data_IF_809198047104
#
_entry.id   IF_809198047104
#
_cell.length_a   1.000
_cell.length_b   1.000
_cell.length_c   1.000
_cell.angle_alpha   90.00
_cell.angle_beta   90.00
_cell.angle_gamma   90.00
#
_symmetry.space_group_name_H-M   'P 1'
#
loop_
_entity.id
_entity.type
_entity.pdbx_description
1 polymer ?
#
# COMPACT_ATOMS: atom_id res chain seq x y z
N UNK A 1 -23.60 -34.02 5.82
CA UNK A 1 -21.85 -34.65 5.80
C UNK A 1 -21.08 -33.76 4.76
N UNK A 2 -21.71 -32.81 3.95
CA UNK A 2 -21.04 -32.29 3.14
C UNK A 2 -20.17 -30.42 3.09
N UNK A 3 -21.16 -30.25 4.06
CA UNK A 3 -20.76 -28.84 4.78
C UNK A 3 -19.86 -28.53 5.74
N UNK A 4 -19.30 -30.04 5.79
CA UNK A 4 -18.03 -29.57 7.14
C UNK A 4 -16.84 -29.94 6.11
N UNK A 5 -16.50 -29.39 5.07
CA UNK A 5 -15.33 -29.96 4.50
C UNK A 5 -14.95 -28.11 3.84
N UNK A 6 -15.73 -27.26 3.65
CA UNK A 6 -15.52 -26.02 2.90
C UNK A 6 -15.29 -25.23 4.32
N UNK A 7 -15.36 -25.35 5.52
CA UNK A 7 -14.48 -24.57 5.94
C UNK A 7 -13.53 -24.60 6.62
N UNK A 8 -13.00 -25.66 6.40
CA UNK A 8 -11.27 -25.93 6.76
C UNK A 8 -10.01 -26.06 5.80
N UNK A 9 -10.74 -25.39 4.69
CA UNK A 9 -9.76 -24.70 3.68
C UNK A 9 -9.24 -23.41 3.22
N UNK A 10 -10.27 -22.72 4.65
CA UNK A 10 -9.63 -21.49 4.56
C UNK A 10 -8.58 -20.32 4.90
N UNK A 11 -7.42 -21.54 5.79
CA UNK A 11 -6.01 -20.65 5.57
C UNK A 11 -5.73 -20.15 4.46
N UNK A 12 -5.89 -21.39 3.40
CA UNK A 12 -5.29 -20.73 2.18
C UNK A 12 -6.25 -19.40 1.25
N UNK A 13 -7.35 -19.44 1.30
CA UNK A 13 -8.11 -17.90 1.15
C UNK A 13 -7.54 -17.06 1.74
N UNK A 14 -6.83 -16.68 2.58
CA UNK A 14 -6.61 -15.30 3.50
C UNK A 14 -5.07 -15.39 2.94
N UNK A 15 -4.36 -16.69 2.13
CA UNK A 15 -2.49 -16.29 1.75
C UNK A 15 -3.45 -15.97 0.21
N UNK A 16 -4.37 -16.01 -0.39
CA UNK A 16 -4.76 -16.12 -1.70
C UNK A 16 -5.36 -14.75 -2.44
N UNK A 17 -6.32 -13.63 -1.30
CA UNK A 17 -6.80 -12.27 -0.96
C UNK A 17 -5.68 -11.08 -1.56
N UNK A 18 -4.35 -11.25 -0.89
CA UNK A 18 -3.21 -10.37 -1.56
C UNK A 18 -2.68 -10.81 -2.63
N UNK A 19 -3.41 -11.74 -3.56
CA UNK A 19 -2.85 -12.05 -5.28
C UNK A 19 -3.51 -12.31 -5.83
N UNK A 20 -4.87 -12.61 -5.80
CA UNK A 20 -6.10 -12.56 -7.03
C UNK A 20 -7.48 -11.84 -7.26
N UNK A 21 -7.42 -10.20 -7.77
CA UNK A 21 -7.84 -10.02 -8.04
C UNK A 21 -8.01 -9.79 -9.32
N UNK A 22 -8.78 -10.38 -10.49
CA UNK A 22 -9.00 -10.69 -12.08
C UNK A 22 -10.25 -9.88 -11.90
N UNK A 23 -9.93 -9.02 -12.85
CA UNK A 23 -11.46 -8.47 -12.84
C UNK A 23 -12.43 -8.91 -14.20
N UNK A 24 -13.86 -9.92 -13.74
CA UNK A 24 -14.62 -10.22 -15.30
C UNK A 24 -15.12 -9.01 -15.72
N UNK A 25 -15.11 -9.34 -17.40
CA UNK A 25 -15.55 -8.52 -18.52
C UNK A 25 -16.80 -8.46 -18.06
N UNK A 26 -17.17 -6.68 -18.03
CA UNK A 26 -18.83 -6.31 -18.34
C UNK A 26 -18.97 -5.79 -19.22
N UNK A 27 -20.01 -6.59 -19.95
CA UNK A 27 -20.34 -6.51 -21.50
C UNK A 27 -21.30 -4.82 -21.42
N UNK A 28 -20.84 -4.13 -22.37
CA UNK A 28 -21.37 -2.82 -22.67
C UNK A 28 -22.79 -3.08 -22.99
N UNK A 29 -23.68 -1.96 -22.15
CA UNK A 29 -25.40 -1.74 -22.65
C UNK A 29 -25.25 -0.27 -23.05
N UNK A 30 -26.34 -0.50 -23.84
CA UNK A 30 -26.66 1.04 -24.64
C UNK A 30 -26.76 2.05 -23.82
N UNK A 31 -26.41 3.23 -24.51
CA UNK A 31 -27.11 4.62 -23.91
C UNK A 31 -28.26 5.05 -24.86
N UNK A 32 -29.22 5.83 -24.04
CA UNK A 32 -30.38 5.91 -24.74
C UNK A 32 -29.79 7.59 -25.30
N UNK A 33 -30.63 7.80 -26.81
CA UNK A 33 -30.22 9.20 -27.25
C UNK A 33 -31.52 10.07 -26.12
N UNK A 34 -30.01 11.55 -26.51
CA UNK A 34 -30.50 12.87 -26.02
C UNK A 34 -31.21 13.50 -27.41
N UNK A 35 -32.27 14.20 -27.24
CA UNK A 35 -32.88 15.19 -28.59
C UNK A 35 -32.04 16.54 -28.61
N UNK A 36 -31.86 17.24 -29.69
CA UNK A 36 -31.09 18.09 -30.18
C UNK A 36 -32.03 19.17 -29.74
N UNK A 37 -31.25 20.21 -29.45
CA UNK A 37 -31.46 21.50 -28.89
C UNK A 37 -30.42 22.63 -29.69
N UNK A 38 -31.03 23.09 -30.89
CA UNK A 38 -30.31 23.73 -31.88
C UNK A 38 -29.87 25.40 -31.01
N UNK A 39 -29.04 25.85 -30.19
CA UNK A 39 -29.11 26.71 -30.02
C UNK A 39 -27.87 27.82 -30.64
N UNK A 40 -28.28 28.74 -31.50
CA UNK A 40 -27.43 30.22 -32.00
C UNK A 40 -26.74 30.68 -31.20
N UNK A 41 -25.32 30.63 -30.75
CA UNK A 41 -24.12 31.57 -30.07
C UNK A 41 -23.48 31.77 -31.19
N UNK A 42 -23.36 33.19 -31.09
CA UNK A 42 -22.30 33.96 -31.85
C UNK A 42 -21.05 33.82 -31.45
N UNK A 43 -20.23 33.48 -32.63
CA UNK A 43 -18.82 33.41 -32.45
C UNK A 43 -17.79 34.01 -31.98
N UNK A 44 -17.41 34.33 -30.69
CA UNK A 44 -16.36 35.52 -30.37
C UNK A 44 -15.64 35.97 -31.62
N UNK A 45 -15.57 37.59 -31.40
CA UNK A 45 -14.36 37.64 -32.75
C UNK A 45 -12.59 37.54 -32.08
N UNK A 46 -12.23 37.69 -32.93
CA UNK A 46 -10.75 37.20 -33.58
C UNK A 46 -9.97 38.23 -32.48
N UNK A 47 -10.22 39.42 -31.74
CA UNK A 47 -9.58 39.97 -30.79
C UNK A 47 -9.86 39.69 -29.63
N UNK A 48 -11.20 39.30 -28.96
CA UNK A 48 -11.72 38.58 -27.74
C UNK A 48 -10.87 36.90 -27.66
N UNK A 49 -10.50 35.92 -28.97
CA UNK A 49 -9.86 35.24 -28.68
C UNK A 49 -8.45 34.97 -28.51
N UNK A 50 -7.49 36.32 -29.26
CA UNK A 50 -6.10 36.77 -28.99
C UNK A 50 -6.05 37.11 -27.89
N UNK A 51 -7.19 38.02 -26.97
CA UNK A 51 -6.79 38.59 -25.25
C UNK A 51 -7.66 37.10 -24.48
N UNK A 52 -7.97 36.07 -24.81
CA UNK A 52 -7.91 35.45 -24.22
C UNK A 52 -6.80 34.16 -24.09
N UNK A 53 -6.22 34.41 -25.38
CA UNK A 53 -5.19 33.42 -25.55
C UNK A 53 -3.72 34.34 -24.61
N UNK A 54 -3.53 35.60 -24.81
CA UNK A 54 -2.93 36.10 -24.00
C UNK A 54 -3.00 36.59 -22.93
N UNK A 55 -4.08 36.03 -22.02
CA UNK A 55 -5.06 35.76 -20.74
C UNK A 55 -4.17 34.35 -20.23
N UNK A 56 -4.53 33.31 -21.05
CA UNK A 56 -3.93 32.43 -20.83
C UNK A 56 -2.47 32.33 -20.43
N UNK A 57 -1.70 32.91 -21.62
CA UNK A 57 -0.02 33.15 -21.72
C UNK A 57 0.59 33.85 -20.43
N UNK A 58 -0.81 35.52 -19.98
CA UNK A 58 -0.07 35.77 -18.67
C UNK A 58 -0.64 35.11 -17.42
N UNK A 59 -0.89 33.96 -17.32
CA UNK A 59 -1.41 33.01 -16.43
C UNK A 59 -0.07 32.12 -16.27
N UNK A 60 0.70 32.15 -16.96
CA UNK A 60 2.18 31.73 -16.50
C UNK A 60 2.29 31.88 -14.90
N UNK A 61 1.66 31.41 -13.90
CA UNK A 61 2.46 31.74 -12.90
C UNK A 61 3.91 31.59 -12.73
N UNK A 62 4.39 32.30 -11.88
CA UNK A 62 6.15 32.51 -11.68
C UNK A 62 5.97 31.40 -10.53
N UNK A 63 6.57 30.32 -10.98
CA UNK A 63 6.47 28.93 -9.95
C UNK A 63 7.64 29.78 -9.18
N UNK A 64 7.14 29.54 -7.60
CA UNK A 64 7.89 29.82 -6.74
C UNK A 64 9.80 29.24 -6.63
N UNK A 65 9.74 27.79 -7.12
CA UNK A 65 10.67 27.06 -6.95
C UNK A 65 10.80 26.50 -8.28
N UNK A 66 11.97 25.75 -8.93
CA UNK A 66 12.11 24.90 -9.77
C UNK A 66 11.43 23.21 -9.33
N UNK A 67 10.92 22.86 -9.62
CA UNK A 67 10.46 21.44 -9.41
C UNK A 67 10.25 20.39 -10.49
N UNK A 68 11.54 19.56 -10.40
CA UNK A 68 12.21 18.14 -11.26
C UNK A 68 11.50 16.65 -10.35
N UNK A 69 10.49 16.30 -11.24
CA UNK A 69 10.04 14.73 -11.22
C UNK A 69 11.15 13.84 -11.89
N UNK A 70 11.83 13.00 -11.06
CA UNK A 70 12.46 11.94 -11.63
C UNK A 70 12.00 10.49 -11.69
N UNK A 71 12.28 9.48 -12.44
CA UNK A 71 11.57 8.22 -11.90
C UNK A 71 12.98 7.35 -12.26
N UNK A 72 12.71 5.87 -12.50
CA UNK A 72 13.13 4.80 -13.53
C UNK A 72 12.01 4.09 -13.78
N UNK A 73 12.24 3.57 -15.04
CA UNK A 73 11.35 2.42 -15.51
C UNK A 73 11.62 1.18 -15.64
N UNK A 74 10.70 -0.03 -16.41
CA UNK A 74 11.30 -0.92 -17.37
C UNK A 74 9.46 -1.44 -17.34
N UNK A 75 9.68 -1.53 -18.78
CA UNK A 75 8.02 -2.35 -19.26
C UNK A 75 6.96 -1.69 -18.59
N UNK A 76 6.97 -0.48 -18.87
CA UNK A 76 5.30 0.02 -17.89
C UNK A 76 4.86 1.15 -19.49
N UNK A 77 4.70 0.92 -20.56
CA UNK A 77 4.13 1.29 -21.56
C UNK A 77 2.42 1.86 -20.92
N UNK A 78 1.71 0.72 -20.06
CA UNK A 78 0.48 1.04 -20.06
C UNK A 78 0.36 2.11 -19.08
N UNK A 79 1.20 2.40 -18.11
CA UNK A 79 1.43 3.92 -17.05
C UNK A 79 1.48 4.99 -17.68
N UNK A 80 2.28 5.25 -18.66
CA UNK A 80 3.06 6.26 -19.31
C UNK A 80 2.36 7.65 -19.24
N UNK A 81 0.67 7.56 -19.95
CA UNK A 81 -0.29 8.26 -20.24
C UNK A 81 -1.21 9.05 -18.87
N UNK A 82 -1.01 8.03 -18.26
CA UNK A 82 -1.73 8.69 -16.72
C UNK A 82 -0.43 8.94 -15.98
N UNK A 83 0.37 8.74 -15.81
CA UNK A 83 1.68 9.04 -15.02
C UNK A 83 1.68 10.55 -14.92
N UNK A 84 2.17 10.60 -16.42
CA UNK A 84 2.61 11.93 -17.03
C UNK A 84 1.37 13.19 -16.73
N UNK A 85 0.24 12.58 -16.84
CA UNK A 85 -1.29 13.54 -17.01
C UNK A 85 -0.93 14.16 -15.17
N UNK A 86 -0.69 12.82 -14.32
CA UNK A 86 -0.15 13.77 -12.88
C UNK A 86 0.89 14.20 -12.36
N UNK A 87 2.03 14.51 -13.20
CA UNK A 87 3.15 14.85 -12.81
C UNK A 87 3.41 16.22 -13.54
N UNK A 88 3.29 16.15 -14.93
CA UNK A 88 2.89 17.46 -15.51
C UNK A 88 3.11 18.84 -15.58
N UNK A 89 2.62 19.42 -13.66
CA UNK A 89 2.71 20.17 -13.38
C UNK A 89 3.99 20.48 -12.98
N UNK A 90 5.48 19.68 -13.11
CA UNK A 90 6.49 20.02 -13.11
C UNK A 90 7.00 20.92 -13.75
N UNK A 91 8.68 21.49 -13.42
CA UNK A 91 8.76 22.02 -14.93
C UNK A 91 9.63 21.42 -15.80
N UNK A 92 10.35 20.51 -15.12
CA UNK A 92 10.99 19.03 -16.02
C UNK A 92 10.80 17.76 -15.69
N UNK A 93 11.07 16.80 -16.52
CA UNK A 93 10.24 15.42 -16.34
C UNK A 93 11.62 14.43 -16.60
N UNK A 94 12.16 13.77 -15.67
CA UNK A 94 13.54 12.85 -16.22
C UNK A 94 13.39 11.34 -15.88
N UNK A 95 13.60 10.75 -17.11
CA UNK A 95 12.71 9.28 -16.92
C UNK A 95 14.44 8.29 -17.35
N UNK A 96 14.96 7.39 -16.21
CA UNK A 96 16.12 6.59 -16.55
C UNK A 96 15.15 4.87 -16.84
N UNK A 97 15.04 5.07 -18.05
CA UNK A 97 15.21 3.43 -18.73
C UNK A 97 15.91 2.42 -18.19
N UNK A 98 15.45 1.40 -17.73
CA UNK A 98 16.47 0.28 -17.24
C UNK A 98 16.54 -0.86 -18.25
N UNK A 99 15.87 -0.66 -19.65
CA UNK A 99 16.28 -1.64 -20.27
C UNK A 99 14.56 -2.16 -20.78
N UNK A 100 14.28 -1.19 -20.98
CA UNK A 100 12.10 -1.87 -21.47
C UNK A 100 12.36 -2.19 -23.25
N UNK A 101 11.57 -3.57 -23.44
CA UNK A 101 11.35 -3.94 -24.92
C UNK A 101 10.82 -3.63 -25.61
N UNK A 102 8.89 -3.14 -24.58
CA UNK A 102 7.94 -2.47 -24.73
C UNK A 102 8.41 -1.01 -25.48
N UNK A 103 6.83 -0.25 -25.90
CA UNK A 103 6.25 0.82 -26.29
C UNK A 103 7.10 1.89 -24.97
N UNK A 104 7.32 1.56 -23.93
CA UNK A 104 7.66 2.62 -23.05
C UNK A 104 8.37 3.95 -23.16
N UNK A 105 9.65 3.57 -23.70
CA UNK A 105 10.88 4.59 -23.80
C UNK A 105 9.75 5.59 -25.37
N UNK A 106 9.30 4.76 -26.21
CA UNK A 106 8.50 6.25 -27.04
C UNK A 106 7.71 6.64 -26.59
N UNK A 107 6.45 6.08 -26.00
CA UNK A 107 5.14 6.85 -25.10
C UNK A 107 6.10 8.18 -24.39
N UNK A 108 7.26 8.04 -23.48
CA UNK A 108 8.05 8.71 -22.58
C UNK A 108 8.36 10.12 -23.41
N UNK A 109 8.96 9.60 -25.01
CA UNK A 109 9.42 11.06 -25.78
C UNK A 109 8.52 11.38 -25.92
N UNK A 110 6.94 10.93 -26.51
CA UNK A 110 6.13 11.83 -27.15
C UNK A 110 5.66 12.30 -26.17
N UNK A 111 5.59 12.12 -25.17
CA UNK A 111 5.01 13.46 -23.81
C UNK A 111 6.39 14.24 -23.69
N UNK A 112 7.16 14.52 -24.50
CA UNK A 112 8.31 15.46 -24.23
C UNK A 112 9.55 15.39 -23.08
N UNK A 113 9.18 13.93 -22.92
CA UNK A 113 10.06 13.48 -21.21
C UNK A 113 11.52 13.72 -21.82
N UNK A 114 12.48 14.10 -20.77
CA UNK A 114 14.09 13.38 -20.91
C UNK A 114 14.26 12.18 -20.74
N UNK A 115 14.27 11.39 -21.54
CA UNK A 115 14.83 9.85 -21.19
C UNK A 115 16.33 9.59 -21.59
N UNK A 116 16.60 8.68 -20.48
CA UNK A 116 18.32 8.00 -20.87
C UNK A 116 17.62 6.61 -20.52
N UNK A 117 18.46 5.68 -21.38
CA UNK A 117 18.64 3.93 -21.16
C UNK A 117 19.61 3.51 -20.60
N UNK A 118 19.78 3.07 -19.74
CA UNK A 118 21.17 1.93 -19.24
C UNK A 118 20.81 0.97 -18.69
N UNK A 119 20.68 -0.15 -18.65
CA UNK A 119 20.78 -1.38 -18.53
C UNK A 119 22.14 -1.33 -17.38
N UNK A 120 21.45 -1.90 -15.98
CA UNK A 120 22.46 -2.53 -14.88
C UNK A 120 22.71 -3.98 -14.58
N UNK A 121 24.23 -4.11 -14.37
CA UNK A 121 23.83 -5.67 -14.26
C UNK A 121 25.95 -5.74 -12.91
N UNK A 122 25.48 -6.09 -11.64
CA UNK A 122 24.03 -6.84 -11.07
C UNK A 122 22.77 -5.49 -11.12
N UNK A 123 21.69 -6.28 -10.90
CA UNK A 123 20.64 -4.81 -10.62
C UNK A 123 20.44 -4.98 -9.31
N UNK A 124 20.84 -3.30 -9.09
CA UNK A 124 19.99 -2.40 -7.77
C UNK A 124 19.53 -1.34 -7.93
N UNK A 125 18.64 -1.60 -7.12
CA UNK A 125 17.40 -0.24 -6.82
C UNK A 125 18.14 1.11 -6.90
N UNK A 126 18.82 1.33 -5.17
CA UNK A 126 19.53 2.11 -5.32
C UNK A 126 20.89 2.82 -6.14
N UNK A 127 21.19 1.82 -6.82
CA UNK A 127 21.96 2.10 -8.17
C UNK A 127 21.37 3.24 -9.00
N UNK A 128 19.95 2.32 -9.56
CA UNK A 128 19.27 2.92 -10.57
C UNK A 128 19.29 4.33 -10.46
N UNK A 129 18.51 4.58 -9.05
CA UNK A 129 17.45 5.26 -8.39
C UNK A 129 18.89 6.35 -8.20
N UNK A 130 19.97 6.67 -7.98
CA UNK A 130 20.93 7.45 -8.36
C UNK A 130 21.72 7.76 -9.26
N UNK A 131 21.29 7.25 -10.31
CA UNK A 131 21.46 7.28 -11.95
C UNK A 131 20.59 8.08 -12.62
N UNK A 132 19.17 7.37 -11.99
CA UNK A 132 18.36 8.83 -12.42
C UNK A 132 18.33 10.12 -11.61
N UNK A 133 18.48 10.10 -10.22
CA UNK A 133 19.09 11.65 -9.22
C UNK A 133 20.27 12.60 -10.08
N UNK A 134 21.18 11.78 -10.50
CA UNK A 134 22.09 12.58 -11.58
C UNK A 134 21.52 13.29 -12.75
N UNK A 135 20.47 12.61 -13.54
CA UNK A 135 20.29 13.31 -14.49
C UNK A 135 19.34 14.39 -14.30
N UNK A 136 18.57 14.95 -13.52
CA UNK A 136 18.22 16.08 -12.60
C UNK A 136 19.10 17.44 -12.80
N UNK A 137 18.74 18.51 -13.22
CA UNK A 137 19.56 19.17 -13.41
C UNK A 137 20.69 20.24 -11.93
N UNK A 138 21.23 20.76 -11.90
CA UNK A 138 21.85 21.31 -11.00
C UNK A 138 21.30 22.39 -9.92
N UNK A 139 20.33 23.00 -10.89
CA UNK A 139 19.56 24.52 -10.60
C UNK A 139 18.49 24.02 -10.08
N UNK A 140 18.02 22.72 -9.44
CA UNK A 140 16.36 22.46 -9.37
C UNK A 140 16.65 22.71 -7.75
N UNK A 141 15.55 23.03 -7.54
CA UNK A 141 14.83 23.61 -6.31
C UNK A 141 14.55 22.01 -5.48
N UNK A 142 13.48 21.29 -5.73
CA UNK A 142 12.79 20.39 -5.32
C UNK A 142 12.82 19.72 -6.59
N UNK A 143 13.31 18.21 -5.74
CA UNK A 143 13.18 17.20 -6.58
C UNK A 143 11.91 16.12 -6.26
N UNK A 144 11.61 15.30 -7.22
CA UNK A 144 10.35 14.50 -6.68
C UNK A 144 10.35 13.57 -7.36
N UNK A 145 10.89 12.28 -6.54
CA UNK A 145 10.71 10.58 -6.82
C UNK A 145 9.74 9.90 -6.95
N UNK A 146 9.19 9.20 -8.08
CA UNK A 146 7.68 8.15 -8.24
C UNK A 146 7.85 7.51 -9.04
N UNK A 147 7.20 6.45 -9.60
CA UNK A 147 7.44 4.96 -10.05
C UNK A 147 6.07 5.21 -11.41
N UNK A 148 6.09 5.04 -12.11
CA UNK A 148 5.37 5.34 -13.28
C UNK A 148 4.14 4.62 -13.09
N UNK A 149 3.76 3.35 -11.87
CA UNK A 149 2.28 3.35 -11.45
C UNK A 149 1.69 3.91 -10.08
N UNK A 150 2.34 4.91 -9.90
CA UNK A 150 2.07 6.54 -9.15
C UNK A 150 1.07 7.30 -9.55
N UNK A 151 -0.10 8.03 -8.96
CA UNK A 151 -0.29 9.08 -9.86
C UNK A 151 -1.02 9.61 -8.72
N UNK A 152 0.12 11.16 -8.84
CA UNK A 152 -0.35 12.41 -7.59
C UNK A 152 -1.94 12.81 -8.05
N UNK A 153 -2.77 13.11 -7.07
CA UNK A 153 -3.79 13.92 -7.31
C UNK A 153 -3.83 15.27 -7.36
N UNK A 154 -4.56 15.96 -8.19
CA UNK A 154 -4.27 17.02 -8.71
C UNK A 154 -4.61 18.51 -7.69
N UNK A 155 -3.33 19.27 -8.23
CA UNK A 155 -2.99 20.42 -7.50
C UNK A 155 -2.21 20.09 -6.39
N UNK A 156 -1.40 19.03 -6.66
CA UNK A 156 -0.30 18.46 -5.33
C UNK A 156 0.98 19.54 -5.31
N UNK A 157 1.42 20.79 -6.49
CA UNK A 157 1.84 21.73 -6.88
C UNK A 157 2.35 22.70 -6.31
N UNK A 158 0.74 23.81 -6.13
CA UNK A 158 0.27 24.43 -5.55
C UNK A 158 0.18 24.49 -3.97
N UNK A 159 0.20 22.82 -3.37
CA UNK A 159 0.10 22.66 -1.96
C UNK A 159 1.41 22.37 -1.77
N UNK A 160 2.48 22.27 -2.68
CA UNK A 160 3.91 22.19 -2.58
C UNK A 160 4.73 23.26 -2.46
N UNK A 161 4.03 23.99 -3.54
CA UNK A 161 5.04 25.61 -3.01
C UNK A 161 4.73 26.48 -1.94
N UNK A 162 3.28 25.81 -1.24
CA UNK A 162 2.67 26.97 -0.12
C UNK A 162 3.10 26.15 1.09
N UNK A 163 3.31 25.17 1.23
CA UNK A 163 4.32 24.54 2.23
C UNK A 163 5.91 24.44 2.34
N UNK A 164 6.51 24.37 1.55
CA UNK A 164 7.83 24.37 1.20
C UNK A 164 8.12 25.62 1.71
N UNK A 165 9.50 25.69 2.33
CA UNK A 165 10.06 26.88 2.62
C UNK A 165 11.52 26.79 2.22
N UNK A 166 12.39 28.15 2.32
CA UNK A 166 13.98 28.29 1.91
C UNK A 166 14.62 26.88 2.19
N UNK A 167 14.01 26.78 3.56
CA UNK A 167 15.56 25.66 4.68
C UNK A 167 14.60 24.56 4.77
N UNK A 168 13.58 24.20 3.61
CA UNK A 168 13.41 22.93 4.06
C UNK A 168 14.15 21.76 2.89
N UNK A 169 14.21 20.70 3.65
CA UNK A 169 15.04 19.71 2.59
C UNK A 169 14.29 18.46 2.47
N UNK A 170 13.08 18.30 2.69
CA UNK A 170 12.23 17.06 2.40
C UNK A 170 10.86 17.48 3.00
N UNK A 171 9.92 16.72 2.10
CA UNK A 171 8.39 17.11 2.29
C UNK A 171 7.93 15.10 2.74
N UNK A 172 6.87 15.14 3.48
CA UNK A 172 6.60 14.02 3.88
C UNK A 172 4.74 14.59 3.39
N UNK A 173 4.03 13.57 2.49
CA UNK A 173 2.86 13.33 2.05
C UNK A 173 2.15 11.81 2.26
N UNK A 174 0.92 12.08 1.90
CA UNK A 174 0.31 10.81 2.53
C UNK A 174 -0.09 10.03 0.79
N UNK A 175 0.53 8.52 1.20
CA UNK A 175 0.85 7.58 -0.06
C UNK A 175 -0.33 6.57 -0.07
N UNK A 176 -1.26 6.31 -0.74
CA UNK A 176 -2.33 5.31 -0.68
C UNK A 176 -2.09 4.49 -1.41
N UNK A 177 -1.11 3.08 -0.82
CA UNK A 177 -0.62 2.16 -1.07
C UNK A 177 -1.37 1.07 -2.02
N UNK A 178 -2.70 0.63 -1.22
CA UNK A 178 -3.65 0.28 -1.99
C UNK A 178 -4.97 0.84 -1.68
N UNK A 179 -6.13 0.60 -2.73
CA UNK A 179 -7.27 1.13 -3.38
C UNK A 179 -8.71 0.49 -3.35
N UNK A 180 -9.58 0.59 -2.97
CA UNK A 180 -10.67 0.40 -3.01
C UNK A 180 -11.06 -0.23 -4.18
N UNK A 181 -12.24 -0.64 -4.85
CA UNK A 181 -13.24 -0.17 -6.16
C UNK A 181 -13.30 0.96 -6.58
N UNK A 182 -13.65 1.64 -4.98
CA UNK A 182 -14.27 2.97 -5.66
C UNK A 182 -13.09 4.45 -5.00
N UNK A 183 -11.94 3.81 -4.85
CA UNK A 183 -10.37 4.13 -5.09
C UNK A 183 -10.65 5.19 -3.30
N UNK A 184 -11.21 4.27 -2.63
CA UNK A 184 -10.96 5.05 -1.48
C UNK A 184 -9.27 3.90 -0.82
N UNK A 185 -8.61 4.48 -0.03
CA UNK A 185 -7.37 4.18 0.87
C UNK A 185 -7.84 2.68 1.47
N UNK A 186 -7.33 1.86 1.51
CA UNK A 186 -7.15 0.87 2.11
C UNK A 186 -6.33 0.39 3.33
N UNK A 187 -5.16 1.06 2.37
CA UNK A 187 -3.38 1.14 3.12
C UNK A 187 -2.72 2.34 2.70
N UNK A 188 -2.88 3.25 3.64
CA UNK A 188 -2.60 4.53 3.14
C UNK A 188 -1.56 4.81 4.47
N UNK A 189 -0.35 5.17 4.34
CA UNK A 189 1.07 6.35 4.64
C UNK A 189 1.76 6.90 4.36
N UNK A 190 2.39 7.72 5.11
CA UNK A 190 3.32 8.97 4.62
C UNK A 190 4.30 8.34 4.39
N UNK A 191 4.82 9.44 2.86
CA UNK A 191 5.75 9.17 2.21
C UNK A 191 6.70 10.28 1.80
N UNK A 192 7.92 10.00 1.78
CA UNK A 192 9.02 11.37 1.77
C UNK A 192 10.15 11.42 0.92
N UNK A 193 9.70 10.95 -0.35
CA UNK A 193 10.10 10.83 -1.64
C UNK A 193 10.32 12.33 -2.66
N UNK A 194 9.95 13.84 -1.75
CA UNK A 194 9.78 14.93 -2.23
C UNK A 194 10.92 15.24 -1.30
N UNK A 195 12.54 16.15 -2.03
CA UNK A 195 13.02 16.58 -1.37
C UNK A 195 14.44 17.47 -2.28
N UNK A 196 15.33 17.55 -1.27
CA UNK A 196 16.66 18.92 -2.15
C UNK A 196 17.56 17.84 -2.75
N UNK A 197 17.88 18.28 -4.05
CA UNK A 197 18.61 17.34 -4.66
C UNK A 197 19.79 17.08 -4.31
N UNK A 198 20.53 18.07 -3.54
CA UNK A 198 22.24 17.44 -2.76
C UNK A 198 22.27 17.24 -1.63
N UNK A 199 21.08 17.02 -0.73
CA UNK A 199 21.08 16.53 0.31
C UNK A 199 20.94 15.10 0.86
N UNK A 200 20.83 14.03 -0.13
CA UNK A 200 20.25 12.94 -0.41
C UNK A 200 20.63 12.06 -1.45
N UNK A 201 20.56 10.35 -0.79
CA UNK A 201 21.20 9.75 -1.90
C UNK A 201 20.55 8.49 -1.74
N UNK A 202 19.86 7.43 -2.43
CA UNK A 202 19.34 5.89 -2.46
C UNK A 202 20.09 4.99 -1.79
N UNK A 203 19.81 4.48 -0.70
CA UNK A 203 20.82 3.65 -0.67
C UNK A 203 19.27 2.31 -0.44
N UNK A 204 20.67 1.05 -0.16
CA UNK A 204 19.97 0.04 0.43
C UNK A 204 19.43 -0.48 -1.51
N UNK A 205 20.23 -2.06 -1.88
CA UNK A 205 20.03 -3.05 -2.94
C UNK A 205 18.07 -3.00 -3.45
N UNK A 206 17.15 -3.09 -2.38
CA UNK A 206 15.83 -3.26 -2.37
C UNK A 206 15.26 -2.60 -1.51
N UNK A 207 14.05 -2.04 -1.49
CA UNK A 207 13.06 -1.33 -0.73
C UNK A 207 14.03 0.18 -0.07
N UNK A 208 14.66 0.59 -1.19
CA UNK A 208 15.51 1.74 -1.03
C UNK A 208 15.27 2.88 -0.23
N UNK A 209 15.66 3.25 0.15
CA UNK A 209 15.49 4.66 0.84
C UNK A 209 16.06 6.06 0.61
N UNK A 210 15.72 7.27 0.94
CA UNK A 210 16.40 8.45 0.19
C UNK A 210 16.89 8.37 1.67
N UNK A 211 18.06 8.45 2.08
CA UNK A 211 19.17 9.10 2.96
C UNK A 211 19.40 10.17 3.00
N UNK A 212 19.38 10.58 4.17
CA UNK A 212 19.95 11.98 4.19
C UNK A 212 21.40 12.29 4.18
N UNK A 213 22.30 13.37 3.87
CA UNK A 213 23.70 12.98 3.51
C UNK A 213 23.99 14.36 5.16
N UNK A 214 22.85 15.36 5.35
CA UNK A 214 22.95 16.50 6.04
C UNK A 214 21.96 16.28 7.48
N UNK A 215 21.48 17.38 8.46
CA UNK A 215 20.76 17.26 9.33
C UNK A 215 19.42 18.05 8.27
N UNK A 216 18.72 17.05 8.31
CA UNK A 216 17.21 17.26 7.66
C UNK A 216 15.82 18.12 8.25
N UNK A 217 15.35 19.07 7.26
CA UNK A 217 14.39 19.56 7.77
C UNK A 217 12.69 19.22 6.84
N UNK A 218 12.43 18.65 7.89
CA UNK A 218 10.95 17.91 7.12
C UNK A 218 9.46 18.90 7.11
N UNK A 219 8.89 18.74 6.08
CA UNK A 219 7.37 19.80 6.48
C UNK A 219 6.46 18.38 5.95
N UNK A 220 5.48 18.28 6.73
CA UNK A 220 4.30 17.32 6.50
C UNK A 220 3.23 18.45 5.63
N UNK A 221 2.86 17.72 4.59
CA UNK A 221 1.47 18.62 3.86
C UNK A 221 1.05 17.19 3.65
N UNK A 222 -0.47 17.35 4.27
CA UNK A 222 -1.31 16.30 4.39
C UNK A 222 -2.36 16.31 3.21
N UNK A 223 -2.46 17.46 2.57
CA UNK A 223 -3.22 17.94 1.25
C UNK A 223 -2.21 17.34 -0.14
N UNK A 224 -1.50 16.85 0.08
CA UNK A 224 -1.07 15.78 -1.13
C UNK A 224 -1.18 14.89 -0.69
N UNK A 225 -1.50 14.21 -2.07
CA UNK A 225 -1.75 12.55 -2.16
C UNK A 225 -1.30 12.46 -3.58
N UNK A 226 -0.55 10.79 -3.04
CA UNK A 226 -0.18 10.28 -4.10
C UNK A 226 -0.76 8.64 -4.47
N UNK A 227 -1.53 8.05 -4.90
CA UNK A 227 -2.22 6.65 -5.40
C UNK A 227 -1.38 6.10 -6.11
N UNK A 228 -0.87 4.87 -5.30
CA UNK A 228 -0.63 3.75 -5.92
C UNK A 228 -1.32 2.69 -6.82
N UNK A 229 -1.14 2.38 -8.58
CA UNK A 229 -1.85 1.28 -8.43
C UNK A 229 -1.28 0.08 -9.64
N UNK A 230 -0.85 -0.62 -8.57
CA UNK A 230 0.47 -1.49 -8.90
C UNK A 230 0.12 -2.36 -10.41
N UNK A 231 1.25 -2.97 -11.05
CA UNK A 231 1.31 -4.12 -12.07
C UNK A 231 1.34 -5.46 -11.30
N UNK A 232 -0.08 -5.83 -11.23
CA UNK A 232 0.09 -7.44 -10.85
C UNK A 232 0.62 -8.73 -11.15
N UNK A 233 0.84 -8.03 -12.92
CA UNK A 233 1.93 -8.88 -13.74
C UNK A 233 3.40 -8.74 -13.51
N UNK A 234 4.05 -7.97 -12.92
CA UNK A 234 5.08 -7.69 -12.61
C UNK A 234 5.59 -8.93 -11.61
N UNK A 235 6.89 -9.75 -12.09
CA UNK A 235 7.22 -10.65 -11.20
C UNK A 235 8.25 -10.38 -10.05
N UNK A 236 8.00 -10.38 -8.83
CA UNK A 236 8.98 -9.97 -7.48
C UNK A 236 10.12 -10.89 -7.31
N UNK A 237 10.47 -11.96 -7.94
CA UNK A 237 11.39 -13.13 -8.46
C UNK A 237 12.98 -12.49 -7.99
N UNK A 238 12.84 -11.38 -7.92
CA UNK A 238 14.33 -10.34 -7.86
C UNK A 238 14.50 -10.13 -6.56
N UNK A 239 13.05 -10.00 -5.70
CA UNK A 239 13.53 -9.33 -3.97
C UNK A 239 13.88 -10.02 -3.14
N UNK A 240 13.62 -11.42 -3.21
CA UNK A 240 14.21 -12.00 -2.22
C UNK A 240 15.93 -12.18 -1.89
N UNK A 241 16.66 -12.30 -3.37
CA UNK A 241 18.29 -12.19 -3.47
C UNK A 241 18.78 -11.14 -3.10
N UNK A 242 18.03 -9.84 -3.21
CA UNK A 242 18.26 -8.49 -3.34
C UNK A 242 18.18 -7.82 -1.98
N UNK A 243 17.33 -8.58 -0.75
CA UNK A 243 16.95 -8.86 0.62
C UNK A 243 17.97 -9.74 1.19
N UNK A 244 18.69 -10.95 0.61
CA UNK A 244 19.50 -11.56 1.01
C UNK A 244 20.83 -10.52 1.07
N UNK A 245 21.39 -9.72 -0.26
CA UNK A 245 22.14 -8.91 -0.68
C UNK A 245 22.26 -7.47 0.59
N UNK A 246 21.22 -7.03 0.90
CA UNK A 246 21.01 -6.18 2.17
C UNK A 246 21.37 -6.18 3.19
N UNK A 247 20.92 -7.22 3.47
CA UNK A 247 21.67 -7.89 5.43
C UNK A 247 22.99 -8.17 4.72
N UNK A 248 23.49 -9.04 4.12
CA UNK A 248 24.70 -9.10 4.54
C UNK A 248 25.75 -7.85 3.87
N UNK A 249 25.55 -7.00 3.34
CA UNK A 249 26.03 -5.80 2.99
C UNK A 249 26.02 -4.57 4.47
N UNK A 250 24.67 -5.06 5.04
CA UNK A 250 24.48 -4.07 6.51
C UNK A 250 23.62 -5.20 7.11
N UNK A 251 23.98 -5.74 8.34
CA UNK A 251 23.76 -6.90 9.16
C UNK A 251 23.24 -6.60 10.57
N UNK A 252 23.23 -5.30 11.15
CA UNK A 252 23.10 -4.38 11.83
C UNK A 252 21.74 -3.10 11.13
N UNK A 253 21.16 -3.48 10.11
CA UNK A 253 20.07 -3.02 9.56
C UNK A 253 18.82 -3.54 9.82
N UNK A 254 17.86 -3.07 10.67
CA UNK A 254 16.92 -3.58 11.48
C UNK A 254 15.89 -3.56 10.42
N UNK A 255 15.30 -2.17 9.61
CA UNK A 255 14.85 -2.76 8.41
C UNK A 255 14.91 -3.87 7.63
N UNK A 256 16.06 -3.86 6.92
CA UNK A 256 16.38 -4.93 5.98
C UNK A 256 16.34 -5.90 6.65
N UNK A 257 16.53 -6.33 7.92
CA UNK A 257 16.36 -7.89 8.36
C UNK A 257 14.70 -8.18 8.74
N UNK A 258 14.14 -7.27 8.99
CA UNK A 258 12.59 -7.14 8.70
C UNK A 258 11.98 -7.58 7.82
N UNK A 259 12.69 -7.27 6.57
CA UNK A 259 11.79 -7.17 5.35
C UNK A 259 12.48 -8.20 4.78
N UNK A 260 13.80 -9.06 5.21
CA UNK A 260 14.12 -10.07 5.13
C UNK A 260 12.79 -11.47 5.40
N UNK A 261 12.84 -11.01 6.69
CA UNK A 261 12.12 -12.01 7.63
C UNK A 261 10.69 -11.96 7.02
N UNK A 262 10.02 -10.43 6.91
CA UNK A 262 8.82 -10.89 6.03
C UNK A 262 8.97 -12.03 4.26
N UNK A 263 9.87 -11.83 3.47
CA UNK A 263 9.95 -12.23 2.17
C UNK A 263 10.31 -13.48 2.43
N UNK A 264 10.98 -14.17 3.70
CA UNK A 264 10.96 -15.59 3.81
C UNK A 264 9.69 -16.08 4.64
N UNK A 265 8.71 -15.22 5.09
CA UNK A 265 7.08 -15.83 4.79
C UNK A 265 6.81 -16.01 3.76
N UNK A 266 6.32 -14.68 2.92
CA UNK A 266 5.77 -15.19 2.07
C UNK A 266 6.48 -16.11 0.67
N UNK A 267 7.36 -16.70 0.77
CA UNK A 267 8.15 -17.94 -0.05
C UNK A 267 7.89 -19.16 0.77
N UNK A 268 6.96 -19.06 2.01
CA UNK A 268 7.22 -20.27 3.08
C UNK A 268 7.83 -20.78 3.57
N UNK A 269 9.20 -20.01 3.90
CA UNK A 269 10.38 -20.96 4.21
C UNK A 269 10.25 -20.34 5.63
N UNK A 270 9.36 -20.65 6.62
CA UNK A 270 9.07 -20.52 7.85
C UNK A 270 9.78 -20.77 8.88
N UNK A 271 10.91 -21.35 9.02
CA UNK A 271 11.86 -21.37 9.76
C UNK A 271 12.67 -20.20 9.81
N UNK A 272 13.64 -19.78 8.62
CA UNK A 272 14.00 -18.49 7.84
C UNK A 272 13.61 -17.72 8.34
N UNK A 273 12.25 -17.60 8.44
CA UNK A 273 11.53 -16.70 8.68
C UNK A 273 11.63 -15.96 10.26
N UNK A 274 11.59 -17.22 10.81
CA UNK A 274 11.70 -16.98 12.24
C UNK A 274 12.99 -16.86 12.79
N UNK A 275 14.43 -17.39 12.66
CA UNK A 275 15.16 -17.44 12.84
C UNK A 275 15.82 -15.43 12.45
N UNK A 276 15.55 -15.17 11.30
CA UNK A 276 15.44 -13.64 10.50
C UNK A 276 15.21 -13.12 11.71
N UNK A 277 13.97 -12.51 11.82
CA UNK A 277 13.20 -12.18 12.58
C UNK A 277 13.14 -12.06 14.25
N UNK A 278 13.47 -13.34 14.89
CA UNK A 278 14.16 -13.52 15.79
C UNK A 278 15.62 -12.46 16.03
N UNK A 279 16.38 -12.32 15.16
CA UNK A 279 17.56 -11.56 15.18
C UNK A 279 17.40 -10.08 14.58
N UNK A 280 16.25 -9.99 13.82
CA UNK A 280 15.73 -8.53 13.79
C UNK A 280 15.29 -7.98 15.23
N UNK A 281 14.60 -8.73 16.06
CA UNK A 281 14.14 -8.59 17.71
C UNK A 281 15.38 -8.34 18.60
N UNK A 282 16.58 -8.60 17.88
CA UNK A 282 18.11 -8.69 19.21
C UNK A 282 18.51 -7.51 18.37
N UNK A 283 17.95 -6.51 17.52
CA UNK A 283 19.33 -5.46 17.18
C UNK A 283 19.06 -4.39 17.71
N UNK A 284 20.09 -3.83 17.74
CA UNK A 284 19.58 -2.42 19.31
C UNK A 284 19.30 -1.09 18.11
N UNK A 285 19.46 -1.10 16.97
CA UNK A 285 18.84 -0.50 16.34
C UNK A 285 16.91 -0.40 16.11
N UNK A 286 16.72 -1.79 16.23
CA UNK A 286 15.03 -1.76 15.76
C UNK A 286 14.57 -1.62 17.46
N UNK A 287 14.41 -0.15 17.39
CA UNK A 287 13.35 0.68 18.24
C UNK A 287 12.41 0.96 18.26
N UNK A 288 11.71 1.08 16.93
CA UNK A 288 10.27 0.72 16.45
C UNK A 288 9.58 -0.54 16.35
N UNK A 289 8.79 0.40 18.09
CA UNK A 289 7.31 -0.53 18.59
C UNK A 289 6.48 -1.45 17.57
N UNK A 290 6.16 -0.86 16.69
CA UNK A 290 5.14 -1.08 15.26
C UNK A 290 6.04 -2.29 14.76
N UNK A 291 7.25 -2.18 14.14
CA UNK A 291 7.93 -3.18 13.12
C UNK A 291 8.14 -4.16 14.24
N UNK A 292 8.46 -3.93 15.26
CA UNK A 292 9.23 -5.24 16.32
C UNK A 292 7.95 -5.90 16.57
N UNK A 293 6.30 -5.61 17.12
CA UNK A 293 5.25 -6.11 16.77
C UNK A 293 4.79 -6.81 15.69
N UNK A 294 5.22 -6.49 14.11
CA UNK A 294 4.89 -7.15 13.16
C UNK A 294 5.52 -7.95 12.97
N UNK A 295 6.92 -7.80 13.30
CA UNK A 295 7.85 -9.02 13.16
C UNK A 295 7.50 -10.47 14.27
N UNK A 296 6.56 -9.93 15.52
CA UNK A 296 6.49 -11.16 16.38
C UNK A 296 4.92 -11.91 15.57
N UNK A 297 4.40 -10.94 14.98
CA UNK A 297 2.85 -11.56 14.30
C UNK A 297 3.48 -12.51 13.12
N UNK A 298 4.69 -12.37 12.46
CA UNK A 298 5.33 -13.11 11.19
C UNK A 298 5.74 -13.95 11.42
N UNK A 299 6.60 -14.06 12.95
CA UNK A 299 6.92 -15.48 13.27
C UNK A 299 5.77 -16.05 13.94
N UNK A 300 4.72 -15.44 14.43
CA UNK A 300 3.74 -16.41 14.84
C UNK A 300 3.00 -16.77 13.81
N UNK A 301 2.91 -16.44 12.71
CA UNK A 301 2.20 -16.85 11.45
C UNK A 301 2.95 -18.37 11.25
N UNK A 302 4.92 -17.89 10.87
CA UNK A 302 5.27 -19.18 10.65
C UNK A 302 5.33 -20.54 11.78
N UNK A 303 4.82 -19.99 12.63
CA UNK A 303 5.04 -21.13 13.48
C UNK A 303 3.14 -21.66 13.62
N UNK A 304 2.15 -20.93 12.97
CA UNK A 304 0.94 -21.80 12.87
C UNK A 304 1.31 -22.36 11.96
N UNK A 305 1.69 -21.98 10.54
CA UNK A 305 2.13 -22.99 9.56
C UNK A 305 2.49 -24.28 9.47
N UNK A 306 3.75 -24.45 11.02
CA UNK A 306 4.37 -25.61 11.38
C UNK A 306 3.68 -26.24 12.36
N UNK A 307 2.03 -26.15 12.59
CA UNK A 307 1.44 -26.24 13.45
C UNK A 307 1.80 -26.28 15.10
N UNK A 308 2.55 -25.47 15.09
CA UNK A 308 3.33 -25.11 16.72
C UNK A 308 2.14 -23.69 17.48
N UNK A 309 0.93 -24.37 17.22
CA UNK A 309 0.23 -23.25 18.07
C UNK A 309 0.41 -22.89 19.17
N UNK A 310 1.12 -23.58 20.17
CA UNK A 310 1.30 -22.56 21.29
C UNK A 310 2.72 -21.72 21.04
N UNK A 311 3.76 -22.24 20.56
CA UNK A 311 4.54 -21.43 19.78
C UNK A 311 3.81 -19.93 19.25
N UNK A 312 3.39 -20.36 18.13
CA UNK A 312 2.11 -18.71 17.51
C UNK A 312 1.41 -18.22 18.50
N UNK A 313 0.25 -19.01 19.50
CA UNK A 313 0.16 -17.83 20.65
C UNK A 313 1.20 -17.65 21.41
N UNK A 314 1.98 -17.43 22.05
CA UNK A 314 3.55 -17.18 22.47
C UNK A 314 3.79 -15.68 21.89
N UNK A 315 4.17 -16.07 20.45
CA UNK A 315 4.59 -14.63 19.64
C UNK A 315 3.62 -13.91 19.47
N UNK A 316 2.09 -13.60 19.44
CA UNK A 316 0.69 -12.88 19.44
C UNK A 316 0.54 -12.44 20.87
N UNK A 317 0.99 -13.12 21.61
CA UNK A 317 1.19 -11.92 22.85
C UNK A 317 1.65 -11.26 23.33
N UNK A 318 3.59 -11.14 23.09
CA UNK A 318 4.33 -11.00 22.75
C UNK A 318 3.96 -9.58 22.11
N UNK A 319 3.77 -9.69 20.89
CA UNK A 319 3.34 -9.04 19.75
C UNK A 319 2.15 -7.90 19.99
N UNK A 320 0.93 -8.61 21.16
CA UNK A 320 0.47 -7.62 21.90
C UNK A 320 0.90 -6.71 23.43
N UNK A 321 1.96 -7.19 23.93
CA UNK A 321 2.48 -6.78 25.02
C UNK A 321 3.42 -5.28 24.33
N UNK A 322 4.42 -6.12 23.08
CA UNK A 322 5.17 -4.94 22.58
C UNK A 322 4.31 -3.66 21.79
N UNK A 323 2.94 -3.98 21.87
CA UNK A 323 2.17 -2.60 20.84
C UNK A 323 0.95 -3.06 21.55
N UNK A 324 0.38 -2.52 22.49
CA UNK A 324 -1.43 -3.09 22.92
C UNK A 324 -2.24 -1.82 22.27
N UNK A 325 -1.93 -0.42 21.56
CA UNK A 325 -2.63 -0.34 21.14
C UNK A 325 -2.61 -0.31 18.92
N UNK A 326 -2.04 -1.48 19.03
CA UNK A 326 -2.43 -2.04 17.57
C UNK A 326 -3.06 -3.41 17.61
N UNK A 327 -3.90 -3.37 16.56
CA UNK A 327 -5.24 -4.18 16.72
C UNK A 327 -4.95 -5.18 16.18
N UNK A 328 -3.66 -5.23 15.25
CA UNK A 328 -3.48 -6.65 14.27
C UNK A 328 -3.14 -7.78 15.24
N UNK A 329 -2.32 -7.35 16.03
CA UNK A 329 -1.77 -8.54 17.30
C UNK A 329 -3.25 -9.15 17.69
N UNK A 330 -3.90 -8.65 18.10
CA UNK A 330 -4.87 -9.15 18.96
C UNK A 330 -5.91 -9.84 17.86
N UNK A 331 -6.06 -9.19 16.86
CA UNK A 331 -7.11 -9.52 15.13
C UNK A 331 -6.14 -11.08 15.04
N UNK A 332 -4.84 -11.43 14.62
CA UNK A 332 -4.44 -12.62 14.72
C UNK A 332 -4.56 -13.60 15.95
N UNK A 333 -4.51 -12.97 17.14
CA UNK A 333 -4.93 -14.16 18.30
C UNK A 333 -6.03 -14.45 18.34
N UNK A 334 -7.01 -13.64 17.46
CA UNK A 334 -8.79 -13.94 17.83
C UNK A 334 -8.27 -15.39 16.86
N UNK A 335 -8.18 -15.21 15.53
CA UNK A 335 -8.21 -15.99 14.31
C UNK A 335 -7.74 -16.91 14.81
N UNK A 336 -6.21 -17.20 15.54
CA UNK A 336 -5.55 -18.37 15.81
C UNK A 336 -6.49 -18.69 16.95
N UNK A 337 -7.04 -18.31 18.04
CA UNK A 337 -8.02 -19.08 19.09
C UNK A 337 -9.09 -19.64 18.10
N UNK A 338 -9.73 -19.19 17.18
CA UNK A 338 -10.89 -19.85 16.21
C UNK A 338 -10.37 -20.90 15.32
N UNK A 339 -9.51 -21.29 14.91
CA UNK A 339 -8.71 -22.49 14.53
C UNK A 339 -8.62 -23.10 15.12
N UNK A 340 -8.20 -23.17 16.37
CA UNK A 340 -8.34 -24.03 17.38
C UNK A 340 -9.44 -24.32 18.39
N UNK A 341 -10.73 -23.96 17.73
CA UNK A 341 -12.03 -24.27 18.21
C UNK A 341 -12.02 -23.79 19.58
N UNK A 342 -11.20 -22.64 20.10
CA UNK A 342 -11.36 -21.80 21.57
C UNK A 342 -12.53 -20.82 21.43
N UNK A 343 -13.63 -20.91 20.96
CA UNK A 343 -14.47 -19.55 20.59
C UNK A 343 -14.43 -18.73 21.70
N UNK A 344 -14.29 -18.97 23.23
CA UNK A 344 -14.73 -18.16 24.12
C UNK A 344 -13.75 -17.34 23.86
N UNK A 345 -12.29 -17.79 24.01
CA UNK A 345 -10.86 -16.83 23.71
C UNK A 345 -10.83 -16.17 22.29
N UNK A 346 -11.61 -16.62 21.38
CA UNK A 346 -11.53 -16.16 20.24
C UNK A 346 -12.71 -14.40 20.35
N UNK A 347 -14.05 -14.54 21.24
CA UNK A 347 -15.01 -13.85 21.08
C UNK A 347 -14.03 -12.61 22.46
N UNK A 348 -13.54 -13.28 23.20
CA UNK A 348 -12.61 -12.35 24.45
C UNK A 348 -11.60 -11.14 23.70
N UNK A 349 -10.65 -12.22 22.43
CA UNK A 349 -9.44 -11.20 22.51
C UNK A 349 -10.22 -10.50 20.82
N UNK A 350 -11.10 -10.40 20.39
CA UNK A 350 -11.80 -9.63 19.24
C UNK A 350 -12.54 -8.70 19.93
N UNK A 351 -13.12 -8.72 20.98
CA UNK A 351 -13.49 -7.64 21.93
C UNK A 351 -12.47 -6.77 22.37
N UNK A 352 -11.75 -7.30 22.53
CA UNK A 352 -10.11 -6.61 22.93
C UNK A 352 -9.94 -5.76 21.84
N UNK A 353 -10.17 -6.45 20.64
CA UNK A 353 -9.60 -5.75 19.65
C UNK A 353 -10.09 -4.20 18.93
N UNK A 354 -11.22 -4.96 19.22
CA UNK A 354 -12.09 -3.61 18.71
C UNK A 354 -12.56 -2.20 19.63
N UNK A 355 -12.11 -2.60 20.98
CA UNK A 355 -11.82 -1.26 21.94
C UNK A 355 -10.83 -0.32 21.08
N UNK A 356 -9.94 -0.91 20.53
CA UNK A 356 -8.90 -0.12 19.61
C UNK A 356 -9.32 0.73 18.55
N UNK A 357 -9.89 2.23 18.80
CA UNK A 357 -10.37 2.86 17.70
C UNK A 357 -9.61 3.57 16.89
N UNK A 358 -8.06 3.51 16.91
CA UNK A 358 -7.24 4.07 15.92
C UNK A 358 -6.40 2.81 15.14
N UNK A 359 -6.41 3.86 13.94
CA UNK A 359 -5.97 3.37 12.69
C UNK A 359 -4.90 3.83 12.29
N UNK A 360 -3.66 3.14 12.72
CA UNK A 360 -2.48 4.33 12.43
C UNK A 360 -2.04 4.37 10.93
N UNK A 361 -1.38 5.59 10.18
CA UNK A 361 -1.16 5.32 9.27
C UNK A 361 0.46 5.10 9.06
N UNK A 362 0.70 3.07 9.08
CA UNK A 362 2.06 2.56 8.41
C UNK A 362 1.70 1.61 7.55
N UNK A 363 2.51 1.00 7.38
CA UNK A 363 2.84 0.46 6.09
C UNK A 363 2.87 -1.31 6.62
N UNK A 364 2.67 -1.53 7.99
CA UNK A 364 2.32 -2.98 8.49
C UNK A 364 1.38 -2.90 9.44
N UNK A 365 0.26 -2.37 9.06
CA UNK A 365 -1.43 -2.40 9.58
C UNK A 365 -1.80 -3.73 8.34
N UNK A 366 -2.64 -4.67 9.09
CA UNK A 366 -3.12 -5.82 8.07
C UNK A 366 -4.58 -4.89 8.01
N UNK A 367 -5.07 -5.36 7.15
CA UNK A 367 -6.40 -5.02 6.81
C UNK A 367 -7.48 -5.83 6.58
N UNK A 368 -7.37 -7.13 7.50
CA UNK A 368 -8.05 -7.83 8.21
C UNK A 368 -8.49 -7.46 9.37
N UNK A 369 -7.85 -6.32 10.20
CA UNK A 369 -7.84 -5.80 11.75
C UNK A 369 -8.91 -4.34 11.41
N UNK A 370 -9.37 -4.32 10.08
CA UNK A 370 -10.55 -2.79 9.97
C UNK A 370 -11.73 -3.22 9.29
N UNK A 371 -11.64 -4.59 8.29
CA UNK A 371 -12.30 -4.73 6.71
C UNK A 371 -13.47 -5.75 7.93
N UNK A 372 -13.72 -5.39 8.39
CA UNK A 372 -15.08 -6.90 9.19
C UNK A 372 -15.01 -8.07 9.64
N UNK A 373 -13.35 -8.35 9.65
CA UNK A 373 -13.27 -9.58 10.06
C UNK A 373 -13.20 -10.21 11.44
N UNK A 374 -13.32 -8.68 12.53
CA UNK A 374 -13.47 -9.29 13.34
C UNK A 374 -15.08 -9.57 14.02
N UNK A 375 -15.74 -8.79 13.22
CA UNK A 375 -16.89 -9.12 13.66
C UNK A 375 -17.71 -10.43 12.99
N UNK A 376 -17.08 -11.06 11.61
CA UNK A 376 -17.23 -12.41 11.57
C UNK A 376 -16.49 -13.33 12.02
N UNK A 377 -15.43 -13.21 12.66
CA UNK A 377 -15.12 -13.90 13.88
C UNK A 377 -15.69 -13.94 15.04
N UNK A 378 -16.44 -13.13 15.44
CA UNK A 378 -17.46 -12.92 16.85
C UNK A 378 -18.71 -13.62 16.27
N UNK A 379 -18.94 -13.41 14.87
CA UNK A 379 -20.72 -14.11 14.87
C UNK A 379 -20.13 -15.38 14.62
N UNK A 380 -19.47 -16.13 13.76
CA UNK A 380 -18.87 -17.60 13.99
C UNK A 380 -19.10 -18.11 14.93
N UNK A 381 -17.94 -17.78 16.00
CA UNK A 381 -17.93 -18.26 17.42
C UNK A 381 -19.05 -18.28 18.65
N UNK A 382 -19.54 -17.23 18.20
CA UNK A 382 -20.98 -17.01 19.10
C UNK A 382 -22.19 -18.17 18.14
N UNK A 383 -22.01 -18.24 17.00
CA UNK A 383 -23.02 -19.40 16.18
C UNK A 383 -22.37 -21.08 17.11
N UNK A 384 -20.76 -21.02 16.99
CA UNK A 384 -20.71 -22.19 17.55
C UNK A 384 -21.00 -22.48 19.13
N UNK A 385 -21.29 -21.45 19.72
CA UNK A 385 -21.40 -21.39 21.29
C UNK A 385 -22.88 -21.26 20.99
N UNK A 386 -23.56 -21.61 19.97
CA UNK A 386 -25.04 -21.80 20.35
C UNK A 386 -25.68 -20.20 20.90
N UNK A 387 -25.13 -19.08 20.75
CA UNK A 387 -25.35 -17.73 20.74
C UNK A 387 -26.24 -17.29 19.94
N UNK A 388 -27.38 -17.74 19.34
CA UNK A 388 -27.28 -17.43 17.75
C UNK A 388 -28.10 -15.85 17.55
N UNK A 389 -28.26 -15.16 18.80
CA UNK A 389 -28.91 -13.77 18.90
C UNK A 389 -27.39 -12.68 18.73
N UNK A 390 -26.04 -13.56 19.19
CA UNK A 390 -24.98 -12.64 19.16
C UNK A 390 -24.83 -12.64 17.68
N UNK A 391 -25.10 -14.02 17.06
CA UNK A 391 -24.80 -14.42 15.81
C UNK A 391 -24.68 -13.56 14.76
N UNK A 392 -26.38 -13.66 14.71
CA UNK A 392 -27.00 -12.70 13.90
C UNK A 392 -26.38 -11.18 14.02
N UNK A 393 -26.52 -10.37 15.53
CA UNK A 393 -25.79 -9.45 15.75
C UNK A 393 -24.51 -8.74 14.91
N UNK A 394 -23.75 -9.81 15.36
CA UNK A 394 -22.10 -9.76 14.70
C UNK A 394 -22.19 -9.46 13.58
N UNK A 395 -22.65 -10.77 12.76
CA UNK A 395 -22.47 -11.20 11.07
C UNK A 395 -23.58 -10.03 10.24
N UNK A 396 -24.96 -9.23 11.04
CA UNK A 396 -24.75 -7.70 10.80
C UNK A 396 -24.14 -6.97 10.15
N UNK A 397 -22.99 -6.46 11.04
CA UNK A 397 -22.21 -5.59 11.33
C UNK A 397 -21.22 -6.14 9.78
N UNK A 398 -20.83 -7.58 9.89
CA UNK A 398 -19.80 -7.85 9.06
C UNK A 398 -20.52 -7.37 7.92
N UNK A 399 -21.58 -7.57 7.00
CA UNK A 399 -21.93 -7.81 6.42
C UNK A 399 -22.11 -5.81 5.70
N UNK A 400 -22.26 -4.68 6.67
CA UNK A 400 -22.04 -3.49 6.64
C UNK A 400 -20.45 -3.26 6.19
N UNK A 401 -19.79 -3.72 6.16
CA UNK A 401 -17.86 -4.40 5.93
C UNK A 401 -17.88 -4.57 4.47
N UNK A 402 -18.71 -5.43 4.40
CA UNK A 402 -18.44 -6.56 3.27
C UNK A 402 -20.27 -7.21 2.74
N UNK A 403 -20.65 -6.18 2.24
CA UNK A 403 -22.15 -6.38 2.00
C UNK A 403 -22.72 -7.61 0.52
N UNK A 404 -21.60 -7.84 -0.32
CA UNK A 404 -21.60 -8.68 -1.50
C UNK A 404 -21.47 -9.99 -0.94
N UNK A 405 -20.32 -10.36 0.41
CA UNK A 405 -20.15 -11.34 0.47
C UNK A 405 -20.97 -12.57 0.76
N UNK A 406 -21.41 -13.28 -0.18
CA UNK A 406 -22.22 -14.85 -0.30
C UNK A 406 -21.95 -15.27 0.61
N UNK A 407 -20.98 -15.83 1.52
CA UNK A 407 -20.93 -16.37 2.53
C UNK A 407 -21.09 -15.59 3.52
N UNK A 408 -21.26 -14.18 4.02
CA UNK A 408 -21.66 -14.01 4.98
C UNK A 408 -23.09 -13.78 4.76
N UNK A 409 -23.72 -13.61 3.57
CA UNK A 409 -25.41 -13.29 3.43
C UNK A 409 -25.83 -14.85 3.29
N UNK A 410 -25.01 -15.95 3.32
CA UNK A 410 -25.56 -17.47 3.83
C UNK A 410 -25.62 -17.82 5.02
N UNK A 411 -24.50 -17.35 5.53
CA UNK A 411 -24.36 -17.64 7.38
C UNK A 411 -25.63 -16.78 7.90
N UNK A 412 -25.92 -15.35 7.73
CA UNK A 412 -26.75 -14.59 8.63
C UNK A 412 -27.76 -15.39 8.34
N UNK A 413 -28.68 -15.72 7.13
CA UNK A 413 -29.73 -16.58 6.46
C UNK A 413 -29.70 -18.20 7.82
N UNK A 414 -28.69 -18.77 8.11
CA UNK A 414 -28.39 -19.62 8.88
C UNK A 414 -28.60 -19.24 10.02
N UNK A 415 -28.09 -18.21 10.72
CA UNK A 415 -28.12 -17.50 12.00
C UNK A 415 -29.46 -17.55 12.17
N UNK A 416 -30.28 -16.44 11.33
CA UNK A 416 -31.73 -15.89 11.72
C UNK A 416 -32.37 -17.67 11.79
N UNK A 417 -32.15 -18.60 11.17
CA UNK A 417 -33.03 -19.80 11.68
C UNK A 417 -32.95 -20.78 12.80
N UNK A 418 -31.62 -20.66 13.21
CA UNK A 418 -31.09 -21.05 14.43
C UNK A 418 -31.85 -20.31 15.58
N UNK A 419 -31.35 -18.97 15.22
CA UNK A 419 -32.03 -18.38 16.48
C UNK A 419 -33.70 -18.19 16.57
N UNK A 420 -34.27 -18.48 15.46
CA UNK A 420 -35.78 -18.43 15.65
C UNK A 420 -36.45 -20.01 15.65
N UNK A 421 -35.62 -20.96 15.59
CA UNK A 421 -35.61 -22.71 16.21
C UNK A 421 -34.63 -23.11 16.66
N UNK A 422 -33.69 -23.05 18.28
CA UNK A 422 -32.87 -23.15 18.46
C UNK A 422 -32.41 -24.64 18.89
N UNK A 423 -33.65 -25.05 18.76
CA UNK A 423 -33.75 -27.19 18.76
C UNK A 423 -33.55 -27.33 17.72
N UNK A 424 -33.81 -27.27 16.95
CA UNK A 424 -33.38 -28.12 15.60
C UNK A 424 -32.07 -27.82 14.87
#
# INVERSE_FOLDING_TARGET
QMEQQDLLDQPEQMEQQDLLDQPEQMEQQDQPDLPDQQDQTEQPDQQDRQDLLDQQDRSMTEHKYKVVVYAICKNEEKFVERWYESVKEADEIYVLDTGSTDDTVKKLKECGIHVKTKVFKPWRFDVARNESLKMVPDDTDICICTDLDEVFMPGWRKELEKYWQPDTTRARYNYNWSLDENNNPIVNFYLDKIHTKKDYKWTHPVHEVLTALKEERVVTIDSITLNHYPDHEKSRSSYLPLLELSVKEDPENDRNVHYLGREYMYYHKWNRCIDTLIKHLSLKTATWKDERAASMRFIARSYFHLKRYREAEMWLKLAIEEAPYLRDGYTELAFLYYSQEEYEKCIHTALQALKIKTHPKTYINEVMSFDGTLYDLLAISSFRLKQYDYAVYWNAIALEYKPDDVRLQNNHQVYLQKEANPND
#
